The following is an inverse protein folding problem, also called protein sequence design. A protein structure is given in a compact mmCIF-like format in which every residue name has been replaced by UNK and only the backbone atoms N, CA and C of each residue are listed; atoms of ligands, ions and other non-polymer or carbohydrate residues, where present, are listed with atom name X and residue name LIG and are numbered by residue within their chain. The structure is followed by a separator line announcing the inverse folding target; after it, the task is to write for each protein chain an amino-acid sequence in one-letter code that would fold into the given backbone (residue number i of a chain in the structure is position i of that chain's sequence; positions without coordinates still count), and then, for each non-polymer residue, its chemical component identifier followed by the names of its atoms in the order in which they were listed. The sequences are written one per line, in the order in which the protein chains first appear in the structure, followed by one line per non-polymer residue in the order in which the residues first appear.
data_IF_039649504669
#
_entry.id   IF_039649504669
#
_cell.length_a   1.000
_cell.length_b   1.000
_cell.length_c   1.000
_cell.angle_alpha   90.00
_cell.angle_beta   90.00
_cell.angle_gamma   90.00
#
_symmetry.space_group_name_H-M   'P 1'
#
loop_
_entity.id
_entity.type
_entity.pdbx_description
1 polymer ?
#
# COMPACT_ATOMS: atom_id res chain seq x y z
N UNK A 1 -10.81 10.23 12.55
CA UNK A 1 -10.16 9.33 12.00
C UNK A 1 -10.34 7.79 12.61
N UNK A 2 -10.94 6.89 11.99
CA UNK A 2 -11.61 5.89 12.46
C UNK A 2 -11.36 4.37 12.17
N UNK A 3 -11.54 3.65 12.30
CA UNK A 3 -11.94 2.09 11.94
C UNK A 3 -13.71 2.14 12.25
N UNK A 4 -14.05 1.29 11.28
CA UNK A 4 -15.45 0.97 11.05
C UNK A 4 -15.71 -0.24 10.74
N UNK A 5 -16.08 -1.01 11.95
CA UNK A 5 -16.48 -2.52 11.09
C UNK A 5 -18.13 -2.85 10.58
N UNK A 6 -17.84 -3.52 9.48
CA UNK A 6 -18.90 -3.65 8.69
C UNK A 6 -19.46 -5.02 9.60
N UNK A 7 -20.46 -5.58 10.11
CA UNK A 7 -20.94 -7.10 10.25
C UNK A 7 -21.30 -7.30 9.35
N UNK A 8 -21.75 -7.20 8.30
CA UNK A 8 -22.42 -7.73 6.99
C UNK A 8 -20.98 -8.50 6.57
N UNK A 9 -20.13 -7.39 5.99
CA UNK A 9 -18.95 -8.56 5.32
C UNK A 9 -17.76 -9.22 6.20
N UNK A 10 -18.09 -8.88 7.28
CA UNK A 10 -17.21 -8.67 8.62
C UNK A 10 -15.82 -8.30 8.17
N UNK A 11 -15.42 -6.88 7.87
CA UNK A 11 -14.36 -6.28 7.21
C UNK A 11 -14.49 -4.84 8.16
N UNK A 12 -13.15 -4.41 8.23
CA UNK A 12 -12.97 -2.71 8.69
C UNK A 12 -12.64 -1.81 7.37
N UNK A 13 -13.50 -0.72 7.52
CA UNK A 13 -13.54 0.15 6.56
C UNK A 13 -12.94 1.08 7.07
N UNK A 14 -12.23 2.11 6.65
CA UNK A 14 -11.22 2.95 6.89
C UNK A 14 -11.84 3.98 6.62
N UNK A 15 -12.02 5.20 7.92
CA UNK A 15 -12.88 6.10 7.45
C UNK A 15 -11.82 7.53 7.65
N UNK A 16 -10.97 8.21 7.34
CA UNK A 16 -10.32 9.78 6.98
C UNK A 16 -11.31 10.27 6.46
N UNK A 17 -11.91 11.20 7.83
CA UNK A 17 -12.50 12.98 6.64
C UNK A 17 -11.85 14.03 6.41
N UNK A 18 -10.44 13.89 6.71
CA UNK A 18 -9.42 15.01 6.46
C UNK A 18 -9.00 14.72 4.87
N UNK A 19 -9.58 13.80 3.93
CA UNK A 19 -9.00 13.17 2.68
C UNK A 19 -9.92 14.32 1.68
N UNK A 20 -11.08 14.71 2.18
CA UNK A 20 -11.90 16.36 1.42
C UNK A 20 -10.89 17.33 1.43
N UNK A 21 -10.13 17.66 2.52
CA UNK A 21 -9.50 18.58 2.47
C UNK A 21 -8.00 18.67 1.55
N UNK A 22 -7.89 17.36 0.80
CA UNK A 22 -6.95 17.51 -0.16
C UNK A 22 -6.93 18.96 -1.04
N UNK A 23 -5.83 19.67 -1.71
CA UNK A 23 -6.20 20.49 -2.11
C UNK A 23 -6.00 20.38 -3.42
N UNK A 24 -6.71 20.86 -4.18
CA UNK A 24 -6.20 20.42 -6.09
C UNK A 24 -5.17 21.33 -6.32
N UNK A 25 -4.31 20.24 -6.46
CA UNK A 25 -2.43 21.13 -6.58
C UNK A 25 -2.68 21.86 -7.95
N UNK A 26 -1.53 22.96 -8.31
CA UNK A 26 -1.59 23.70 -9.14
C UNK A 26 -1.20 22.74 -10.31
N UNK A 27 -1.36 23.34 -11.49
CA UNK A 27 -1.54 22.52 -12.95
C UNK A 27 0.46 21.74 -13.10
N UNK A 28 1.25 22.94 -12.83
CA UNK A 28 2.83 22.52 -12.85
C UNK A 28 3.42 22.49 -11.35
N UNK A 29 2.58 21.99 -10.21
CA UNK A 29 3.79 21.57 -8.86
C UNK A 29 3.13 20.10 -8.57
N UNK A 30 4.39 19.92 -8.58
CA UNK A 30 4.74 18.08 -8.44
C UNK A 30 5.27 18.41 -7.31
N UNK A 31 4.88 17.22 -6.05
CA UNK A 31 5.41 17.18 -4.20
C UNK A 31 6.67 16.51 -4.47
N UNK A 32 6.68 15.50 -5.58
CA UNK A 32 8.07 14.59 -5.79
C UNK A 32 9.37 14.88 -6.40
N UNK A 33 8.75 16.28 -6.94
CA UNK A 33 9.98 16.82 -7.90
C UNK A 33 11.67 16.97 -7.24
N UNK A 34 12.67 17.00 -7.59
CA UNK A 34 13.79 17.47 -6.53
C UNK A 34 13.94 18.66 -6.58
N UNK A 35 12.89 19.61 -6.57
CA UNK A 35 12.98 21.25 -6.39
C UNK A 35 11.90 21.33 -4.83
N UNK A 36 10.75 20.30 -4.98
CA UNK A 36 10.08 20.19 -3.69
C UNK A 36 10.66 20.14 -2.43
N UNK A 37 10.05 20.78 -1.79
CA UNK A 37 10.22 20.82 0.20
C UNK A 37 9.54 19.45 0.60
N UNK A 38 8.74 18.72 -0.24
CA UNK A 38 8.08 17.22 0.25
C UNK A 38 9.89 16.35 0.30
N UNK A 39 10.44 16.61 -0.26
CA UNK A 39 11.96 15.92 -0.50
C UNK A 39 13.01 16.27 -0.31
N UNK A 40 14.14 15.70 -0.03
CA UNK A 40 15.12 15.70 0.42
C UNK A 40 16.09 16.97 -0.71
N UNK A 41 16.72 17.84 -0.31
CA UNK A 41 17.32 19.00 -1.31
C UNK A 41 18.55 18.22 -1.52
N UNK A 42 19.53 17.09 -0.73
CA UNK A 42 20.64 16.11 -1.38
C UNK A 42 19.95 15.14 -2.94
N UNK A 43 21.27 14.39 -3.58
CA UNK A 43 20.54 14.01 -5.14
C UNK A 43 20.33 13.06 -4.23
N UNK A 44 18.95 12.14 -4.58
CA UNK A 44 18.22 10.82 -4.06
C UNK A 44 17.96 9.78 -5.32
N UNK A 45 17.84 8.61 -5.19
CA UNK A 45 17.10 7.78 -6.69
C UNK A 45 15.91 7.20 -6.60
N UNK A 46 15.44 6.84 -5.19
CA UNK A 46 14.03 6.69 -4.65
C UNK A 46 13.92 6.93 -3.09
N UNK A 47 12.98 7.27 -2.77
CA UNK A 47 12.35 8.14 -1.54
C UNK A 47 11.36 6.89 -1.22
N UNK A 48 11.18 7.12 0.40
CA UNK A 48 10.12 6.69 1.05
C UNK A 48 9.60 7.76 2.06
N UNK A 49 8.78 8.73 1.60
CA UNK A 49 7.92 9.75 2.23
C UNK A 49 6.90 9.19 2.99
N UNK A 50 5.89 10.04 4.23
CA UNK A 50 5.08 9.94 4.93
C UNK A 50 3.67 10.46 3.97
N UNK A 51 2.77 9.50 3.73
CA UNK A 51 1.80 10.50 3.11
C UNK A 51 1.19 11.51 4.30
N UNK A 52 1.13 12.45 2.84
CA UNK A 52 0.64 14.19 3.96
C UNK A 52 -0.57 13.65 3.90
N UNK A 53 -1.91 13.28 3.24
CA UNK A 53 -3.29 12.89 3.56
C UNK A 53 -3.17 11.41 4.07
N UNK A 54 -2.58 10.86 4.95
CA UNK A 54 -2.87 9.26 5.50
C UNK A 54 -4.13 9.11 5.77
N UNK A 55 -4.50 7.74 5.57
CA UNK A 55 -5.69 7.32 5.62
C UNK A 55 -5.93 6.31 7.02
N UNK A 56 -4.21 6.12 7.85
CA UNK A 56 -3.41 5.84 8.94
C UNK A 56 -2.75 6.56 9.48
N UNK A 57 -2.63 6.08 10.60
CA UNK A 57 -1.43 7.16 11.36
C UNK A 57 -0.66 6.67 12.99
N UNK A 58 -0.07 6.71 13.13
CA UNK A 58 1.02 6.08 14.44
C UNK A 58 0.27 6.71 15.23
N UNK A 59 -0.05 7.69 15.64
CA UNK A 59 -1.01 8.13 16.79
C UNK A 59 -2.32 8.58 16.11
N UNK A 60 -3.35 7.79 15.65
CA UNK A 60 -4.72 8.56 15.61
C UNK A 60 -5.64 8.61 16.83
N UNK A 61 -6.40 10.12 16.64
CA UNK A 61 -7.25 10.60 17.60
C UNK A 61 -8.24 9.70 18.02
N UNK A 62 -9.21 9.75 18.84
CA UNK A 62 -9.52 8.38 19.39
C UNK A 62 -11.02 8.22 18.09
N UNK A 63 -12.09 7.58 18.29
CA UNK A 63 -12.87 7.06 17.38
C UNK A 63 -14.28 8.33 17.65
N UNK A 64 -14.92 9.02 16.87
CA UNK A 64 -16.16 9.94 17.02
C UNK A 64 -17.11 8.92 17.24
N UNK A 65 -17.18 8.27 17.14
CA UNK A 65 -18.47 7.64 17.29
C UNK A 65 -18.53 6.47 18.49
N UNK A 66 -19.20 6.19 19.42
CA UNK A 66 -19.04 5.34 20.60
C UNK A 66 -19.04 3.96 20.15
N UNK A 67 -18.21 2.97 20.46
CA UNK A 67 -18.53 1.54 19.62
C UNK A 67 -19.38 0.46 20.66
N UNK A 68 -20.37 -0.20 19.57
CA UNK A 68 -21.26 -1.10 20.31
C UNK A 68 -21.12 -2.23 20.38
N UNK A 69 -21.76 -3.62 20.32
CA UNK A 69 -22.03 -4.91 19.88
C UNK A 69 -21.60 -5.26 18.81
N UNK A 70 -22.76 -4.52 17.39
CA UNK A 70 -22.98 -4.37 16.74
C UNK A 70 -21.71 -2.93 15.51
N UNK A 71 -21.53 -2.44 16.01
CA UNK A 71 -21.32 -1.69 15.36
C UNK A 71 -19.44 -1.08 15.86
N UNK A 72 -18.87 -1.73 15.79
CA UNK A 72 -17.47 -1.85 16.49
C UNK A 72 -16.47 -0.28 15.91
N UNK A 73 -16.14 0.22 16.27
CA UNK A 73 -15.14 1.24 16.02
C UNK A 73 -13.87 1.20 17.07
N UNK A 74 -12.02 1.46 16.22
CA UNK A 74 -10.97 1.92 16.81
C UNK A 74 -10.07 2.78 16.05
N UNK A 75 -9.63 3.12 16.92
CA UNK A 75 -8.35 4.23 16.09
C UNK A 75 -7.78 3.63 14.91
N UNK A 76 -7.63 4.42 13.67
CA UNK A 76 -7.05 4.11 12.54
C UNK A 76 -5.58 3.83 12.96
N UNK A 77 -5.21 3.04 13.46
CA UNK A 77 -4.04 3.04 13.72
C UNK A 77 -3.14 2.08 13.32
N UNK A 78 -1.94 2.81 12.13
CA UNK A 78 -0.93 2.09 10.89
C UNK A 78 -0.25 3.38 10.56
N UNK A 79 0.10 3.29 9.28
CA UNK A 79 1.01 3.68 8.28
C UNK A 79 1.00 4.25 7.01
N UNK A 80 0.81 5.34 6.53
CA UNK A 80 0.51 5.66 5.12
C UNK A 80 2.05 5.77 4.78
N UNK A 81 2.53 5.38 3.14
CA UNK A 81 3.98 6.26 2.95
C UNK A 81 3.53 6.24 1.48
N UNK A 82 4.35 7.05 0.82
CA UNK A 82 4.60 7.24 -0.56
C UNK A 82 6.15 6.94 -1.20
N UNK A 83 6.09 6.06 -1.81
CA UNK A 83 7.55 5.57 -2.57
C UNK A 83 7.85 6.46 -3.86
N UNK A 84 8.23 7.16 -4.18
CA UNK A 84 9.29 7.88 -5.11
C UNK A 84 10.26 6.89 -5.58
N UNK A 85 9.72 6.90 -7.10
CA UNK A 85 10.66 5.57 -8.13
C UNK A 85 11.97 6.11 -8.62
N UNK A 86 11.62 7.67 -8.84
CA UNK A 86 12.97 8.02 -9.34
C UNK A 86 12.81 9.85 -9.51
N UNK A 87 13.79 10.46 -9.21
CA UNK A 87 13.52 12.12 -9.54
C UNK A 87 12.84 12.46 -10.83
N UNK A 88 13.27 11.84 -11.75
CA UNK A 88 12.53 11.99 -13.16
C UNK A 88 10.85 12.00 -13.72
N UNK A 89 10.61 13.21 -13.26
CA UNK A 89 9.01 13.45 -13.25
C UNK A 89 8.12 12.71 -14.45
N UNK A 90 8.64 12.59 -15.96
CA UNK A 90 8.00 11.68 -17.01
C UNK A 90 8.03 10.36 -16.93
N UNK A 91 9.12 9.80 -16.27
CA UNK A 91 9.49 8.67 -16.29
C UNK A 91 8.21 7.59 -16.03
N UNK A 92 8.21 6.56 -15.98
CA UNK A 92 7.41 5.24 -15.72
C UNK A 92 8.43 4.01 -14.98
N UNK A 93 7.96 3.22 -14.60
CA UNK A 93 8.12 2.27 -13.91
C UNK A 93 9.11 1.11 -15.12
N UNK A 94 8.57 1.44 -16.22
CA UNK A 94 9.34 0.76 -17.55
C UNK A 94 10.24 1.43 -18.05
N UNK A 95 10.31 2.86 -18.01
CA UNK A 95 11.22 3.46 -18.28
C UNK A 95 12.73 3.69 -17.09
N UNK A 96 12.69 2.82 -16.21
CA UNK A 96 13.60 2.85 -15.40
C UNK A 96 14.49 1.72 -15.84
N UNK A 97 15.96 1.78 -15.72
CA UNK A 97 17.17 1.10 -16.00
C UNK A 97 17.11 -0.40 -14.44
N UNK A 98 17.36 -1.16 -14.99
CA UNK A 98 17.49 -2.78 -13.92
C UNK A 98 17.91 -2.21 -12.68
N UNK A 99 19.23 -1.27 -12.47
CA UNK A 99 19.68 -1.13 -11.33
C UNK A 99 18.49 0.29 -10.55
N UNK A 100 17.77 0.81 -11.28
CA UNK A 100 16.80 1.85 -10.32
C UNK A 100 15.80 1.07 -10.13
N UNK A 101 14.98 -0.48 -10.76
CA UNK A 101 14.02 -0.99 -10.71
C UNK A 101 14.64 -1.63 -9.16
N UNK A 102 15.70 -1.72 -9.35
CA UNK A 102 16.17 -3.01 -8.11
C UNK A 102 16.10 -1.94 -6.87
N UNK A 103 16.57 -0.67 -7.23
CA UNK A 103 16.48 0.39 -5.63
C UNK A 103 15.27 0.71 -5.10
N UNK A 104 14.31 0.29 -5.84
CA UNK A 104 12.63 0.32 -6.07
C UNK A 104 12.55 -0.90 -5.23
N UNK A 105 12.93 -2.08 -5.33
CA UNK A 105 12.26 -3.29 -4.63
C UNK A 105 12.98 -3.39 -3.74
N UNK A 106 13.98 -2.84 -3.76
CA UNK A 106 15.39 -2.73 -1.88
C UNK A 106 14.77 -1.99 -1.04
N UNK A 107 14.24 -0.80 -1.56
CA UNK A 107 13.43 0.53 -0.37
C UNK A 107 12.24 -0.55 -0.06
N UNK A 108 11.23 -1.17 -1.41
CA UNK A 108 10.26 -1.70 -0.78
C UNK A 108 10.03 -3.08 0.07
N UNK A 109 11.11 -3.72 0.26
CA UNK A 109 11.75 -4.53 0.58
C UNK A 109 12.18 -4.14 2.25
N UNK A 110 13.01 -3.14 2.17
CA UNK A 110 13.42 -2.68 3.33
C UNK A 110 12.17 -2.20 4.64
N UNK A 111 11.09 -1.35 3.81
CA UNK A 111 9.87 -0.76 4.52
C UNK A 111 8.95 -1.93 4.94
N UNK A 112 8.78 -2.82 3.90
CA UNK A 112 8.06 -4.16 4.40
C UNK A 112 8.59 -4.86 5.64
N UNK A 113 9.77 -5.02 6.00
CA UNK A 113 10.15 -5.57 7.03
C UNK A 113 10.25 -4.65 8.17
N UNK A 114 10.58 -3.45 8.00
CA UNK A 114 10.42 -2.28 9.12
C UNK A 114 9.57 -1.95 9.63
N UNK A 115 8.54 -1.96 8.98
CA UNK A 115 7.22 -1.63 9.12
C UNK A 115 6.40 -3.31 9.90
N UNK A 116 7.00 -4.00 9.19
CA UNK A 116 6.13 -5.56 9.71
C UNK A 116 6.74 -5.71 10.95
N UNK A 117 8.18 -5.13 11.51
CA UNK A 117 8.05 -5.25 13.07
C UNK A 117 7.39 -4.73 13.82
N UNK A 118 6.53 -3.68 13.35
CA UNK A 118 5.60 -3.08 14.48
C UNK A 118 5.01 -3.95 15.09
N UNK A 119 4.38 -4.16 16.54
CA UNK A 119 3.38 -5.16 17.34
C UNK A 119 2.15 -5.03 16.61
N UNK A 120 1.65 -4.02 16.53
CA UNK A 120 0.44 -3.69 16.12
C UNK A 120 0.36 -3.55 14.31
N UNK A 121 0.88 -3.67 13.82
CA UNK A 121 1.26 -4.02 12.30
C UNK A 121 0.81 -5.58 12.29
N UNK A 122 -0.17 -5.91 11.30
CA UNK A 122 -0.60 -7.07 10.90
C UNK A 122 -0.89 -7.79 9.32
N UNK A 123 -0.37 -6.31 8.63
CA UNK A 123 -0.13 -6.72 7.28
C UNK A 123 0.62 -5.60 6.48
N UNK A 124 1.44 -5.59 5.86
CA UNK A 124 2.05 -4.32 4.70
C UNK A 124 1.59 -4.59 3.47
N UNK A 125 0.77 -3.41 2.96
CA UNK A 125 0.45 -3.82 1.33
C UNK A 125 1.01 -2.33 0.34
N UNK A 126 1.84 -3.00 -0.32
CA UNK A 126 2.45 -2.18 -1.20
C UNK A 126 1.86 -1.97 -2.78
N UNK A 127 1.57 -1.22 -3.35
CA UNK A 127 0.62 -1.44 -4.45
C UNK A 127 1.15 0.41 -4.96
N UNK A 128 0.70 0.47 -6.61
CA UNK A 128 0.96 1.38 -7.11
C UNK A 128 -0.58 1.75 -7.80
N UNK A 129 -0.83 2.92 -8.11
CA UNK A 129 -2.52 3.50 -8.69
C UNK A 129 -1.77 3.95 -10.13
N UNK A 130 -1.81 3.85 -11.19
CA UNK A 130 -0.82 4.39 -12.18
C UNK A 130 -1.96 4.57 -13.52
N UNK A 131 -1.90 6.30 -13.93
CA UNK A 131 -2.97 6.61 -14.91
C UNK A 131 -3.79 7.26 -14.38
N UNK A 132 -3.96 8.58 -14.93
CA UNK A 132 -5.42 9.60 -14.81
C UNK A 132 -6.28 8.85 -14.96
N UNK A 133 -6.89 8.34 -15.48
CA UNK A 133 -8.25 7.27 -15.56
C UNK A 133 -8.83 6.46 -14.30
N UNK A 134 -7.85 5.89 -13.72
CA UNK A 134 -7.87 5.47 -12.56
C UNK A 134 -8.08 6.34 -11.14
N UNK A 135 -7.71 7.70 -11.74
CA UNK A 135 -7.81 8.15 -10.31
C UNK A 135 -6.36 8.93 -9.53
N UNK A 136 -5.26 8.36 -10.44
CA UNK A 136 -4.10 9.25 -10.12
C UNK A 136 -3.79 10.62 -10.97
N UNK A 137 -3.94 11.73 -10.03
CA UNK A 137 -3.57 12.77 -9.74
C UNK A 137 -2.32 13.32 -9.94
N UNK A 138 -1.93 13.01 -9.82
CA UNK A 138 -0.03 12.79 -9.91
C UNK A 138 0.74 12.04 -10.84
N UNK A 139 1.22 13.23 -12.11
CA UNK A 139 1.92 11.84 -12.87
C UNK A 139 3.14 11.11 -13.06
N UNK A 140 3.83 12.20 -11.67
CA UNK A 140 5.10 11.58 -10.80
C UNK A 140 5.17 10.18 -10.98
N UNK A 141 6.18 9.07 -10.78
CA UNK A 141 5.91 8.02 -11.09
C UNK A 141 6.65 7.30 -9.68
N UNK A 142 5.06 6.94 -8.60
CA UNK A 142 5.42 6.81 -7.23
C UNK A 142 4.76 5.26 -7.17
N UNK A 143 5.01 4.52 -6.25
CA UNK A 143 3.75 3.58 -5.05
C UNK A 143 3.28 4.22 -3.93
N UNK A 144 2.76 3.61 -3.22
CA UNK A 144 1.99 3.62 -1.66
C UNK A 144 2.62 1.97 -0.98
N UNK A 145 2.52 2.96 0.33
CA UNK A 145 2.54 1.74 1.28
C UNK A 145 1.89 1.81 2.50
N UNK A 146 0.52 0.88 2.50
CA UNK A 146 -0.19 1.08 3.60
C UNK A 146 0.00 -0.16 4.57
N UNK A 147 0.46 0.33 5.49
CA UNK A 147 0.49 -0.73 6.87
C UNK A 147 -0.45 -0.58 7.79
N UNK A 148 -1.12 -1.93 8.02
CA UNK A 148 -2.28 -2.14 8.50
C UNK A 148 -2.42 -2.78 9.83
N UNK A 149 -3.17 -2.68 10.78
CA UNK A 149 -3.21 -3.34 11.80
C UNK A 149 -3.96 -4.31 12.38
N UNK A 150 -4.71 -4.74 10.86
CA UNK A 150 -5.49 -5.91 10.49
C UNK A 150 -5.28 -6.60 8.65
N UNK A 151 -5.50 -8.01 8.97
CA UNK A 151 -5.29 -8.71 7.83
C UNK A 151 -6.60 -8.00 7.33
N UNK A 152 -6.25 -7.46 6.01
CA UNK A 152 -7.32 -7.29 4.43
C UNK A 152 -7.76 -8.50 4.51
N UNK A 153 -9.18 -8.25 4.36
CA UNK A 153 -10.12 -9.46 3.96
C UNK A 153 -10.18 -10.36 2.46
N UNK A 154 -9.66 -9.72 1.44
CA UNK A 154 -9.17 -10.75 0.56
C UNK A 154 -8.05 -11.32 0.91
N UNK A 155 -6.88 -11.00 1.49
CA UNK A 155 -5.62 -11.75 2.20
C UNK A 155 -6.04 -12.53 2.94
N UNK A 156 -7.16 -12.38 4.04
CA UNK A 156 -7.93 -13.76 5.00
C UNK A 156 -8.22 -14.65 3.77
N UNK A 157 -9.19 -14.29 2.84
CA UNK A 157 -9.65 -15.64 1.68
C UNK A 157 -8.83 -16.00 1.29
N UNK A 158 -7.84 -15.85 0.94
CA UNK A 158 -6.36 -16.09 -0.08
C UNK A 158 -5.56 -17.02 1.03
N UNK A 159 -5.47 -16.21 2.42
CA UNK A 159 -5.04 -17.25 3.59
C UNK A 159 -5.48 -18.79 4.05
N UNK A 160 -6.94 -17.95 3.87
CA UNK A 160 -8.28 -19.59 4.19
C UNK A 160 -7.80 -20.50 3.00
N UNK A 161 -8.13 -20.08 1.87
CA UNK A 161 -7.79 -21.12 0.77
C UNK A 161 -6.84 -22.11 0.37
N UNK A 162 -5.27 -21.13 0.94
CA UNK A 162 -3.98 -21.87 0.98
C UNK A 162 -3.87 -22.90 1.79
N UNK A 163 -4.52 -22.64 3.17
CA UNK A 163 -4.55 -23.44 4.45
C UNK A 163 -4.95 -24.54 4.38
N UNK A 164 -6.48 -24.25 3.83
CA UNK A 164 -6.95 -25.40 2.87
C UNK A 164 -6.81 -26.31 2.11
N UNK A 165 -5.80 -26.18 1.24
CA UNK A 165 -5.22 -26.80 0.02
C UNK A 165 -3.73 -27.17 0.72
N UNK A 166 -3.36 -26.76 1.68
CA UNK A 166 -1.97 -27.33 1.99
C UNK A 166 -2.04 -27.86 3.34
N UNK A 167 -3.51 -28.15 3.94
CA UNK A 167 -4.04 -29.74 4.97
C UNK A 167 -3.94 -30.65 3.99
N UNK A 168 -4.42 -30.95 2.80
CA UNK A 168 -5.07 -31.48 1.95
C UNK A 168 -3.49 -32.54 1.29
N UNK A 169 -2.83 -31.59 1.04
CA UNK A 169 -2.14 -32.24 -0.24
C UNK A 169 -0.67 -31.86 0.22
N UNK A 170 -0.02 -31.14 1.62
CA UNK A 170 0.96 -31.12 2.08
C UNK A 170 1.91 -29.87 1.31
N UNK A 171 1.22 -29.57 -0.27
CA UNK A 171 1.65 -28.62 -0.82
C UNK A 171 1.47 -26.87 -0.99
N UNK A 172 2.39 -26.01 -1.36
CA UNK A 172 1.54 -24.76 -1.71
C UNK A 172 0.36 -24.35 -2.72
N UNK A 173 -0.35 -24.03 -2.27
CA UNK A 173 -1.69 -23.97 -3.64
C UNK A 173 -0.78 -23.13 -4.45
N UNK A 174 -0.07 -22.07 -4.41
CA UNK A 174 0.42 -21.00 -5.04
C UNK A 174 1.77 -21.66 -6.10
N UNK A 175 2.27 -22.53 -5.70
CA UNK A 175 3.79 -23.37 -6.32
C UNK A 175 3.36 -24.40 -7.12
N UNK A 176 1.79 -25.18 -7.00
CA UNK A 176 1.31 -25.86 -7.68
C UNK A 176 0.38 -25.28 -9.35
N UNK A 177 -0.48 -24.03 -8.60
CA UNK A 177 -0.37 -23.36 -9.82
C UNK A 177 0.36 -22.95 -10.34
N UNK A 178 1.85 -22.21 -10.53
CA UNK A 178 2.79 -22.23 -11.37
C UNK A 178 3.29 -23.17 -11.92
N UNK A 179 3.66 -24.57 -11.48
CA UNK A 179 4.21 -25.81 -11.90
C UNK A 179 2.93 -25.80 -13.13
N UNK A 180 1.76 -26.26 -12.87
CA UNK A 180 0.67 -26.17 -13.83
C UNK A 180 0.61 -25.25 -14.93
N UNK A 181 0.47 -23.82 -15.12
CA UNK A 181 0.81 -22.89 -15.68
C UNK A 181 2.26 -22.53 -16.72
N UNK A 182 3.09 -23.45 -16.42
CA UNK A 182 4.54 -23.74 -16.33
C UNK A 182 4.69 -24.84 -17.69
N UNK A 183 3.39 -26.09 -17.51
CA UNK A 183 3.44 -27.05 -17.59
C UNK A 183 2.47 -26.98 -19.11
N UNK A 184 1.55 -26.43 -18.97
CA UNK A 184 0.46 -26.02 -20.06
C UNK A 184 0.97 -24.65 -20.92
N UNK A 185 1.60 -24.01 -20.48
CA UNK A 185 2.50 -22.99 -21.42
C UNK A 185 0.78 -21.98 -22.16
N UNK A 186 0.40 -21.85 -21.67
CA UNK A 186 -0.91 -21.81 -22.13
C UNK A 186 -1.70 -19.83 -21.94
N UNK A 187 -0.96 -19.07 -20.39
CA UNK A 187 -0.93 -18.26 -20.21
C UNK A 187 0.32 -17.59 -19.38
N UNK A 188 1.63 -18.03 -19.93
CA UNK A 188 2.97 -17.86 -19.97
C UNK A 188 2.75 -16.65 -20.39
N UNK A 189 3.38 -15.33 -19.96
CA UNK A 189 3.49 -14.31 -20.91
C UNK A 189 5.01 -13.81 -20.78
#
# INVERSE_FOLDING_TARGET
MELRWDPILSEWIIVSGERRKRPLLPQNFCPFCPSSEEVPRKKWRTLSLPNRFPALRENPPLPDVKPDRLYRCKPAKGVCEVIVYTPRHDASLADLTVEEIKSVIDLWSERFKELGRRDYIKYVFIFENKGRIIGVTLDHPHGQIYAFPFIPPLIKRELASSRRYWKRNRKCLFCKIIEKEKEASLRII
#
